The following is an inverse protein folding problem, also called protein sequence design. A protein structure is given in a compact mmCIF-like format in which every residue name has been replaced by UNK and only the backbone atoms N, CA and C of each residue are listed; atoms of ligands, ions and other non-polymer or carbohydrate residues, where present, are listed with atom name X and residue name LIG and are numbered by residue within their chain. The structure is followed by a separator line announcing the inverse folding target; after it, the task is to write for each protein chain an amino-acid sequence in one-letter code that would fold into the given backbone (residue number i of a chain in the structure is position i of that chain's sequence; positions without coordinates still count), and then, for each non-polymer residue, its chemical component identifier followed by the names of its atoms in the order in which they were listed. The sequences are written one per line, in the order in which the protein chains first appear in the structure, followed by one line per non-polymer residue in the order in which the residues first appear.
data_IF_432365233776
#
_entry.id   IF_432365233776
#
_cell.length_a   1.000
_cell.length_b   1.000
_cell.length_c   1.000
_cell.angle_alpha   90.00
_cell.angle_beta   90.00
_cell.angle_gamma   90.00
#
_symmetry.space_group_name_H-M   'P 1'
#
loop_
_entity.id
_entity.type
_entity.pdbx_description
1 polymer ?
#
# COMPACT_ATOMS: atom_id res chain seq x y z
N UNK A 1 28.68 -6.70 -15.39
CA UNK A 1 27.51 -6.59 -16.30
C UNK A 1 26.74 -5.81 -16.31
N UNK A 2 26.88 -4.37 -16.48
CA UNK A 2 25.23 -3.61 -16.09
C UNK A 2 24.16 -4.06 -16.93
N UNK A 3 23.19 -4.76 -16.34
CA UNK A 3 22.05 -4.91 -17.17
C UNK A 3 21.37 -3.68 -16.85
N UNK A 4 21.25 -2.76 -18.48
CA UNK A 4 20.22 -1.53 -18.39
C UNK A 4 18.67 -1.58 -18.33
N UNK A 5 18.15 -1.69 -17.16
CA UNK A 5 16.99 -1.50 -17.01
C UNK A 5 15.71 -1.00 -17.83
N UNK A 6 16.67 -0.54 -19.21
CA UNK A 6 15.77 0.25 -20.23
C UNK A 6 14.81 -0.47 -21.01
N UNK A 7 14.46 -2.06 -20.76
CA UNK A 7 13.72 -2.61 -21.59
C UNK A 7 12.59 -3.50 -20.33
N UNK A 8 12.93 -2.63 -19.49
CA UNK A 8 10.96 -3.05 -18.67
C UNK A 8 9.68 -2.76 -19.53
N UNK A 9 8.96 -2.98 -19.91
CA UNK A 9 7.48 -2.32 -20.34
C UNK A 9 6.56 -1.72 -19.52
N UNK A 10 7.34 -1.26 -18.35
CA UNK A 10 7.41 -0.43 -17.27
C UNK A 10 7.34 1.04 -18.39
N UNK A 11 7.50 1.52 -19.76
CA UNK A 11 7.39 2.77 -20.31
C UNK A 11 5.65 2.62 -20.76
N UNK A 12 4.89 2.08 -20.57
CA UNK A 12 3.38 2.21 -20.84
C UNK A 12 2.47 2.36 -19.66
N UNK A 13 2.76 2.68 -18.67
CA UNK A 13 2.01 2.79 -17.16
C UNK A 13 1.70 3.95 -17.85
N UNK A 14 0.70 4.14 -18.23
CA UNK A 14 -0.41 5.14 -18.44
C UNK A 14 -0.69 6.38 -16.87
N UNK A 15 -0.86 7.13 -17.25
CA UNK A 15 -1.25 8.82 -16.66
C UNK A 15 -2.36 8.00 -15.67
N UNK A 16 -2.49 8.18 -14.67
CA UNK A 16 -3.76 8.24 -13.94
C UNK A 16 -4.98 8.90 -14.16
N UNK A 17 -4.66 9.56 -15.96
CA UNK A 17 -6.41 10.59 -15.78
C UNK A 17 -6.97 9.75 -16.54
N UNK A 18 -7.01 8.08 -16.64
CA UNK A 18 -7.77 7.35 -17.67
C UNK A 18 -8.40 6.53 -16.03
N UNK A 19 -8.59 6.52 -15.01
CA UNK A 19 -9.12 5.76 -13.97
C UNK A 19 -10.37 5.81 -13.31
N UNK A 20 -11.46 4.80 -14.36
CA UNK A 20 -12.51 5.05 -13.70
C UNK A 20 -13.46 5.27 -12.26
N UNK A 21 -12.84 5.16 -11.23
CA UNK A 21 -13.21 5.05 -10.20
C UNK A 21 -11.64 5.80 -9.37
N UNK A 22 -12.55 6.54 -7.85
CA UNK A 22 -11.72 7.26 -7.26
C UNK A 22 -11.17 6.09 -6.05
N UNK A 23 -9.92 6.19 -5.94
CA UNK A 23 -8.90 5.23 -5.23
C UNK A 23 -8.61 6.34 -3.74
N UNK A 24 -8.94 5.52 -3.17
CA UNK A 24 -7.84 5.72 -1.64
C UNK A 24 -6.79 5.20 -0.97
N UNK A 25 -5.88 6.01 -1.00
CA UNK A 25 -4.69 5.42 -0.61
C UNK A 25 -3.83 6.20 0.96
N UNK A 26 -3.48 4.93 1.76
CA UNK A 26 -3.24 5.45 3.47
C UNK A 26 -1.48 5.12 3.39
N UNK A 27 -0.72 5.99 3.93
CA UNK A 27 0.68 4.96 4.31
C UNK A 27 0.47 5.46 5.75
N UNK A 28 1.47 4.63 6.10
CA UNK A 28 2.58 5.36 7.63
C UNK A 28 4.05 4.89 7.81
N UNK A 29 4.46 5.88 8.52
CA UNK A 29 5.58 4.94 8.47
C UNK A 29 6.14 5.36 10.54
N UNK A 30 7.08 4.56 10.86
CA UNK A 30 7.14 4.48 12.11
C UNK A 30 8.76 5.36 12.42
N UNK A 31 8.65 6.38 13.48
CA UNK A 31 9.66 6.95 13.33
C UNK A 31 10.49 7.68 12.53
N UNK A 32 10.13 8.13 11.62
CA UNK A 32 10.61 8.64 10.57
C UNK A 32 10.76 10.47 10.55
N UNK A 33 11.73 11.16 10.83
CA UNK A 33 11.76 12.41 10.72
C UNK A 33 11.84 12.71 9.56
N UNK A 34 11.70 12.40 8.05
CA UNK A 34 11.33 12.82 6.65
C UNK A 34 10.16 12.15 6.44
N UNK A 35 9.67 13.64 5.70
CA UNK A 35 8.30 13.12 4.26
C UNK A 35 8.75 11.76 3.43
N UNK A 36 8.48 11.06 3.20
CA UNK A 36 8.43 9.60 2.23
C UNK A 36 8.84 10.06 0.64
N UNK A 37 10.17 9.47 0.05
CA UNK A 37 10.25 10.34 -1.30
C UNK A 37 8.75 9.71 -1.92
N UNK A 38 7.88 10.61 -2.87
CA UNK A 38 6.73 10.10 -3.48
C UNK A 38 7.30 9.47 -4.84
N UNK A 39 7.31 8.08 -5.18
CA UNK A 39 7.27 8.06 -6.56
C UNK A 39 6.07 7.12 -7.61
N UNK A 40 5.60 8.03 -8.63
CA UNK A 40 4.88 7.97 -8.92
C UNK A 40 5.21 7.34 -10.28
N UNK A 41 6.33 7.28 -10.56
CA UNK A 41 6.63 5.76 -12.14
C UNK A 41 8.01 5.65 -11.09
N UNK A 42 8.33 4.20 -11.67
CA UNK A 42 9.28 3.42 -11.65
C UNK A 42 10.80 4.38 -11.81
N UNK A 43 10.71 5.09 -13.05
CA UNK A 43 11.82 6.03 -13.49
C UNK A 43 11.93 6.97 -12.54
N UNK A 44 11.77 7.17 -11.75
CA UNK A 44 11.90 8.74 -10.31
C UNK A 44 13.08 7.92 -9.48
N UNK A 45 12.71 6.58 -9.74
CA UNK A 45 13.38 5.69 -8.15
C UNK A 45 14.34 6.14 -8.34
N UNK A 46 15.69 6.12 -9.34
CA UNK A 46 16.85 6.58 -9.33
C UNK A 46 17.06 7.68 -8.59
N UNK A 47 16.87 8.40 -8.38
CA UNK A 47 16.77 10.09 -7.49
C UNK A 47 16.47 10.06 -6.17
N UNK A 48 15.95 8.97 -5.27
CA UNK A 48 16.16 8.92 -4.07
C UNK A 48 17.11 8.44 -3.27
N UNK A 49 17.08 8.94 -2.07
CA UNK A 49 18.71 8.55 -1.06
C UNK A 49 18.02 7.02 -0.98
N UNK A 50 19.36 6.32 -0.98
CA UNK A 50 18.92 5.04 -0.38
C UNK A 50 18.19 4.35 1.19
N UNK A 51 18.46 6.18 1.75
CA UNK A 51 17.84 5.44 3.16
C UNK A 51 16.85 6.51 3.36
N UNK A 52 16.27 6.91 2.91
CA UNK A 52 14.67 7.48 2.50
C UNK A 52 13.58 6.96 2.39
N UNK A 53 12.27 6.95 3.31
CA UNK A 53 11.54 5.76 2.83
C UNK A 53 10.87 6.04 1.52
N UNK A 54 10.36 5.68 0.73
CA UNK A 54 10.17 5.69 -0.78
C UNK A 54 8.56 5.02 -1.04
N UNK A 55 7.34 5.36 -1.45
CA UNK A 55 6.40 4.67 -1.70
C UNK A 55 5.65 5.13 -3.25
N UNK A 56 5.98 4.37 -3.95
CA UNK A 56 5.87 3.62 -5.48
C UNK A 56 3.89 3.46 -5.42
N UNK A 57 3.81 4.02 -6.43
CA UNK A 57 2.29 3.86 -6.53
C UNK A 57 2.13 3.78 -8.66
N UNK A 58 1.72 2.69 -9.17
CA UNK A 58 1.10 2.91 -10.55
C UNK A 58 -0.13 2.40 -10.83
N UNK A 59 -0.81 3.05 -11.47
CA UNK A 59 -1.95 1.93 -12.29
C UNK A 59 -1.91 0.54 -13.04
N UNK A 60 -2.90 0.03 -13.27
CA UNK A 60 -2.53 -1.23 -13.41
C UNK A 60 -3.19 -1.64 -15.02
N UNK A 61 -2.39 -1.40 -16.22
CA UNK A 61 -2.89 -1.60 -17.20
C UNK A 61 -3.62 -2.59 -17.62
N UNK A 62 -4.33 -2.16 -19.03
CA UNK A 62 -5.44 -3.56 -19.57
C UNK A 62 -4.75 -4.67 -19.98
N UNK A 63 -3.36 -3.83 -20.80
CA UNK A 63 -2.81 -5.20 -21.84
C UNK A 63 -1.43 -5.22 -21.21
N UNK A 64 -0.88 -5.38 -19.91
CA UNK A 64 0.25 -5.57 -19.38
C UNK A 64 1.03 -6.65 -19.93
N UNK A 65 2.33 -6.82 -19.79
CA UNK A 65 3.05 -8.13 -20.18
C UNK A 65 2.87 -8.84 -18.95
N UNK A 66 2.07 -9.83 -18.47
CA UNK A 66 2.07 -10.60 -17.71
C UNK A 66 3.59 -11.58 -17.32
N UNK A 67 4.68 -12.33 -19.08
CA UNK A 67 5.44 -12.92 -18.85
C UNK A 67 6.56 -11.81 -18.37
N UNK A 68 6.39 -10.77 -18.67
CA UNK A 68 7.40 -9.91 -18.07
C UNK A 68 8.21 -9.66 -16.63
N UNK A 69 7.13 -9.53 -16.22
CA UNK A 69 6.34 -9.65 -14.51
C UNK A 69 6.99 -10.64 -13.75
N UNK A 70 6.16 -11.86 -14.67
CA UNK A 70 6.93 -12.94 -13.95
C UNK A 70 7.87 -13.56 -14.25
N UNK A 71 8.92 -12.79 -15.24
CA UNK A 71 10.66 -13.26 -15.09
C UNK A 71 11.13 -13.00 -13.80
N UNK A 72 10.45 -11.49 -13.01
CA UNK A 72 11.75 -10.99 -12.04
C UNK A 72 10.57 -11.48 -11.04
N UNK A 73 9.89 -13.04 -10.62
CA UNK A 73 9.29 -13.36 -9.32
C UNK A 73 10.11 -15.11 -9.30
N UNK A 74 10.05 -15.48 -8.38
CA UNK A 74 10.74 -17.02 -8.19
C UNK A 74 9.69 -17.62 -8.47
N UNK A 75 9.77 -19.13 -8.87
CA UNK A 75 9.10 -19.72 -9.45
C UNK A 75 7.44 -20.25 -8.28
N UNK A 76 8.01 -20.67 -7.29
CA UNK A 76 7.03 -20.45 -6.45
C UNK A 76 5.69 -19.68 -6.32
N UNK A 77 6.50 -18.03 -6.51
CA UNK A 77 4.95 -17.40 -6.76
C UNK A 77 4.79 -17.11 -7.93
N UNK A 78 5.27 -17.67 -9.14
CA UNK A 78 4.56 -17.98 -10.34
C UNK A 78 3.14 -19.00 -10.35
N UNK A 79 3.88 -19.88 -10.29
CA UNK A 79 2.63 -20.81 -9.96
C UNK A 79 1.51 -20.09 -9.29
N UNK A 80 1.78 -19.97 -8.09
CA UNK A 80 0.48 -19.03 -7.25
C UNK A 80 -0.14 -18.26 -8.24
N UNK A 81 0.66 -17.27 -9.08
CA UNK A 81 -0.08 -16.04 -9.54
C UNK A 81 -0.90 -17.00 -10.70
N UNK A 82 -0.29 -17.97 -11.19
CA UNK A 82 -0.87 -18.84 -12.40
C UNK A 82 -2.29 -19.49 -12.02
N UNK A 83 -2.68 -20.04 -10.24
CA UNK A 83 -3.98 -20.41 -10.13
C UNK A 83 -4.28 -19.47 -10.22
N UNK A 84 -4.60 -18.08 -10.02
CA UNK A 84 -6.16 -16.92 -10.11
C UNK A 84 -6.28 -17.28 -10.92
N UNK A 85 -8.01 -17.19 -11.04
CA UNK A 85 -8.97 -17.43 -12.17
C UNK A 85 -8.70 -15.94 -13.33
N UNK A 86 -8.66 -14.76 -12.97
CA UNK A 86 -8.53 -13.60 -13.42
C UNK A 86 -7.60 -12.97 -13.94
N UNK A 87 -7.44 -13.14 -15.01
CA UNK A 87 -6.22 -12.43 -15.58
C UNK A 87 -5.27 -11.18 -14.95
N UNK A 88 -6.67 -10.23 -14.47
CA UNK A 88 -6.46 -8.73 -14.37
C UNK A 88 -5.87 -9.08 -12.59
N UNK A 89 -6.09 -10.27 -12.06
CA UNK A 89 -5.65 -9.85 -11.01
C UNK A 89 -4.26 -10.79 -11.04
N UNK A 90 -3.98 -11.84 -11.92
CA UNK A 90 -3.15 -12.02 -11.64
C UNK A 90 -1.96 -10.94 -11.97
N UNK A 91 -2.01 -10.34 -12.93
CA UNK A 91 -1.54 -9.23 -13.16
C UNK A 91 -1.21 -7.97 -12.39
N UNK A 92 -2.01 -8.09 -11.27
CA UNK A 92 -2.34 -6.98 -10.33
C UNK A 92 -1.05 -7.36 -8.85
N UNK A 93 -1.25 -8.52 -9.02
CA UNK A 93 -0.58 -9.51 -7.92
C UNK A 93 1.02 -9.50 -8.56
N UNK A 94 0.70 -9.82 -9.77
CA UNK A 94 2.41 -9.64 -10.38
C UNK A 94 2.89 -8.18 -10.29
N UNK A 95 2.26 -7.47 -10.72
CA UNK A 95 3.05 -6.21 -10.42
C UNK A 95 3.57 -5.98 -9.33
N UNK A 96 2.56 -6.26 -8.21
CA UNK A 96 2.97 -5.37 -7.14
C UNK A 96 4.29 -6.37 -6.37
N UNK A 97 4.14 -7.39 -6.62
CA UNK A 97 5.62 -8.61 -5.90
C UNK A 97 6.50 -8.18 -6.80
N UNK A 98 6.72 -7.79 -8.23
CA UNK A 98 7.82 -7.26 -8.94
C UNK A 98 8.19 -5.78 -8.66
N UNK A 99 7.17 -4.87 -8.60
CA UNK A 99 8.03 -3.55 -7.87
C UNK A 99 8.34 -3.50 -6.82
N UNK A 100 7.87 -4.48 -5.81
CA UNK A 100 8.12 -4.84 -4.22
C UNK A 100 9.68 -4.76 -4.49
N UNK A 101 10.25 -6.19 -5.53
CA UNK A 101 11.86 -6.62 -5.55
C UNK A 101 12.40 -5.64 -6.34
N UNK A 102 12.18 -5.32 -7.32
CA UNK A 102 12.68 -3.78 -7.49
C UNK A 102 13.11 -2.85 -6.97
N UNK A 103 12.36 -2.29 -5.59
CA UNK A 103 12.28 -1.28 -4.77
C UNK A 103 13.44 -2.10 -3.65
N UNK A 104 13.50 -3.45 -3.70
CA UNK A 104 14.11 -4.09 -2.82
C UNK A 104 15.66 -4.38 -3.28
N UNK A 105 15.57 -4.75 -4.76
CA UNK A 105 16.74 -4.64 -5.15
C UNK A 105 17.80 -3.68 -5.12
N UNK A 106 17.19 -2.47 -5.71
CA UNK A 106 17.70 -1.07 -5.32
C UNK A 106 18.34 -1.11 -4.18
N UNK A 107 17.64 -1.03 -3.19
CA UNK A 107 18.90 -1.03 -1.46
C UNK A 107 19.43 -1.91 -1.27
N UNK A 108 19.78 -2.79 -1.88
CA UNK A 108 20.14 -4.43 -1.17
C UNK A 108 21.22 -4.64 -2.06
N UNK A 109 21.25 -3.50 -3.42
CA UNK A 109 22.31 -4.05 -4.63
C UNK A 109 22.59 -5.34 -4.76
N UNK A 110 21.46 -5.63 -5.20
CA UNK A 110 20.95 -7.24 -5.83
C UNK A 110 19.92 -7.39 -6.83
N UNK A 111 20.29 -8.39 -7.45
CA UNK A 111 18.88 -8.70 -8.69
C UNK A 111 18.16 -8.81 -7.68
N UNK A 112 16.66 -8.75 -8.45
CA UNK A 112 15.12 -8.69 -8.35
C UNK A 112 14.93 -10.14 -7.97
N UNK A 113 15.33 -10.95 -8.65
CA UNK A 113 15.38 -12.09 -8.89
C UNK A 113 15.74 -13.01 -7.29
N UNK A 114 17.28 -12.52 -6.96
CA UNK A 114 17.49 -13.05 -6.17
C UNK A 114 17.18 -12.27 -4.18
N UNK A 115 16.25 -11.71 -4.53
CA UNK A 115 15.59 -11.21 -3.38
C UNK A 115 14.74 -12.33 -2.90
N UNK A 116 15.12 -12.75 -1.34
CA UNK A 116 14.65 -13.79 -0.99
C UNK A 116 13.56 -12.96 0.33
N UNK A 117 12.21 -13.91 0.44
CA UNK A 117 11.17 -12.88 0.91
C UNK A 117 10.76 -14.03 2.03
N UNK A 118 10.58 -14.46 3.19
CA UNK A 118 10.14 -14.91 4.22
C UNK A 118 8.46 -14.44 4.61
N UNK A 119 7.74 -15.27 5.27
CA UNK A 119 6.60 -14.95 5.50
C UNK A 119 6.57 -15.20 7.48
N UNK A 120 6.07 -14.01 8.15
CA UNK A 120 5.69 -14.60 9.16
C UNK A 120 4.71 -15.18 9.30
N UNK A 121 4.38 -15.80 11.11
CA UNK A 121 2.99 -16.75 11.02
C UNK A 121 1.96 -16.05 10.67
N UNK A 122 1.80 -14.61 10.63
CA UNK A 122 0.60 -13.77 10.16
C UNK A 122 0.29 -13.55 8.51
N UNK A 123 1.41 -13.85 7.66
CA UNK A 123 1.88 -14.24 6.17
C UNK A 123 1.74 -12.90 5.88
N UNK A 124 2.46 -12.04 6.83
CA UNK A 124 3.56 -10.80 6.29
C UNK A 124 4.51 -10.76 5.69
N UNK A 125 4.66 -10.56 4.59
CA UNK A 125 6.06 -10.68 3.88
C UNK A 125 6.92 -9.67 4.69
N UNK A 126 8.20 -10.13 4.29
CA UNK A 126 9.48 -9.74 4.86
C UNK A 126 11.04 -10.34 4.25
N UNK A 127 11.95 -9.50 4.37
CA UNK A 127 13.34 -10.52 4.09
C UNK A 127 13.78 -11.21 4.09
N UNK A 128 13.94 -12.29 4.15
CA UNK A 128 14.51 -13.93 4.63
C UNK A 128 16.04 -13.42 5.57
N UNK A 129 15.85 -12.98 7.16
CA UNK A 129 17.02 -13.27 7.30
C UNK A 129 18.38 -13.88 7.52
N UNK A 130 18.19 -15.27 6.72
CA UNK A 130 19.40 -16.08 6.09
C UNK A 130 19.51 -15.78 4.69
N UNK A 131 19.19 -15.16 4.16
CA UNK A 131 19.38 -14.61 3.48
C UNK A 131 20.20 -12.87 3.04
N UNK A 132 19.66 -12.31 4.06
CA UNK A 132 19.61 -10.75 3.75
C UNK A 132 20.05 -10.24 5.30
N UNK A 133 20.24 -11.53 5.89
CA UNK A 133 21.79 -10.74 7.71
C UNK A 133 20.43 -9.95 8.00
N UNK A 134 22.03 -9.07 8.77
CA UNK A 134 20.99 -7.62 9.90
C UNK A 134 20.41 -6.57 8.98
N UNK A 135 20.24 -6.57 7.17
CA UNK A 135 19.50 -5.84 6.55
C UNK A 135 17.64 -6.40 6.74
N UNK A 136 17.95 -7.65 6.57
CA UNK A 136 16.13 -8.16 7.03
C UNK A 136 15.49 -7.38 8.27
N UNK A 137 16.56 -6.83 8.85
CA UNK A 137 16.05 -6.63 10.50
C UNK A 137 15.46 -4.57 10.36
N UNK A 138 16.61 -4.11 9.12
CA UNK A 138 16.33 -2.83 9.13
C UNK A 138 15.43 -1.85 7.86
N UNK A 139 15.15 -3.05 6.71
CA UNK A 139 14.42 -2.61 6.03
C UNK A 139 13.30 -3.33 6.01
N UNK A 140 12.02 -2.51 5.70
CA UNK A 140 10.58 -3.30 5.95
C UNK A 140 10.24 -2.53 4.56
N UNK A 141 8.88 -3.46 4.24
CA UNK A 141 8.44 -3.12 2.79
C UNK A 141 6.99 -3.49 3.22
N UNK A 142 5.77 -2.62 2.69
CA UNK A 142 4.52 -2.96 2.91
C UNK A 142 3.93 -2.94 0.72
N UNK A 143 2.87 -3.60 0.95
CA UNK A 143 1.93 -4.21 -0.64
C UNK A 143 1.01 -3.67 -0.64
N UNK A 144 0.42 -3.19 -1.19
CA UNK A 144 -1.32 -2.94 -1.16
C UNK A 144 -1.51 -3.07 -2.71
N UNK A 145 -2.49 -3.57 -3.41
CA UNK A 145 -3.08 -3.62 -4.67
C UNK A 145 -4.39 -3.84 -4.87
N UNK A 146 -5.14 -2.97 -5.84
CA UNK A 146 -6.75 -3.18 -6.14
C UNK A 146 -6.27 -4.01 -7.71
N UNK A 147 -7.57 -3.92 -8.38
CA UNK A 147 -8.10 -4.55 -10.15
C UNK A 147 -6.90 -3.21 -10.51
N UNK A 148 -7.08 -2.15 -10.23
CA UNK A 148 -6.48 -1.16 -11.18
C UNK A 148 -5.29 -0.24 -10.78
N UNK A 149 -4.99 -0.53 -9.63
CA UNK A 149 -3.52 0.26 -8.58
C UNK A 149 -3.16 -0.54 -8.00
N UNK A 150 -1.80 -0.53 -8.01
CA UNK A 150 -0.67 -1.10 -7.03
C UNK A 150 0.56 0.01 -6.31
N UNK A 151 0.57 0.12 -5.31
CA UNK A 151 1.35 0.51 -4.33
C UNK A 151 2.14 -0.56 -3.31
N UNK A 152 3.51 0.19 -3.17
CA UNK A 152 4.49 -0.49 -2.15
C UNK A 152 5.10 0.94 -1.78
N UNK A 153 5.22 0.74 -0.11
CA UNK A 153 5.96 1.41 0.29
C UNK A 153 7.45 0.32 1.25
N UNK A 154 8.24 1.32 1.36
CA UNK A 154 9.93 0.68 1.74
C UNK A 154 10.30 1.70 2.74
N UNK A 155 11.04 1.15 3.60
CA UNK A 155 11.66 1.92 4.43
C UNK A 155 12.49 1.51 6.27
N UNK A 156 13.03 1.99 6.88
CA UNK A 156 14.13 1.71 7.65
C UNK A 156 13.38 2.00 8.59
N UNK A 157 12.18 2.25 8.93
CA UNK A 157 11.03 1.81 10.37
C UNK A 157 9.79 0.83 9.81
N UNK A 158 9.06 0.48 10.94
CA UNK A 158 8.14 -0.21 10.34
C UNK A 158 7.18 0.70 9.59
N UNK A 159 6.66 0.10 8.16
CA UNK A 159 5.94 0.96 7.00
C UNK A 159 4.76 -0.11 6.68
N UNK A 160 3.44 0.54 6.35
CA UNK A 160 1.93 0.01 6.11
C UNK A 160 2.03 1.12 4.66
N UNK A 161 1.24 0.46 3.65
CA UNK A 161 0.57 0.84 2.94
C UNK A 161 -0.77 -0.07 2.54
N UNK A 162 -1.60 1.20 2.21
CA UNK A 162 -2.98 0.40 1.47
C UNK A 162 -3.69 1.34 0.36
N UNK A 163 -4.63 0.54 -0.24
CA UNK A 163 -5.16 1.44 -1.69
C UNK A 163 -6.84 0.25 -1.79
N UNK A 164 -7.60 1.10 -2.19
CA UNK A 164 -8.86 0.90 -2.30
C UNK A 164 -9.55 1.74 -3.03
N UNK A 165 -10.48 0.64 -3.74
CA UNK A 165 -11.55 1.54 -4.65
C UNK A 165 -12.25 2.24 -4.02
N UNK A 166 -12.79 3.71 -4.27
CA UNK A 166 -13.65 3.99 -2.94
C UNK A 166 -15.30 3.65 -3.86
N UNK A 167 -16.35 3.85 -3.34
CA UNK A 167 -17.52 3.00 -3.78
C UNK A 167 -18.69 2.82 -2.68
N UNK A 168 -19.48 3.12 -3.15
CA UNK A 168 -20.80 2.85 -2.21
C UNK A 168 -21.31 1.15 -2.49
N UNK A 169 -21.50 0.86 -0.98
CA UNK A 169 -22.29 -0.17 -1.07
C UNK A 169 -23.46 -0.81 0.39
N UNK A 170 -24.13 -1.18 0.31
CA UNK A 170 -25.41 -1.24 1.23
C UNK A 170 -25.16 -1.47 2.12
N UNK A 171 -24.09 -2.39 2.85
CA UNK A 171 -23.69 -3.15 4.17
C UNK A 171 -22.91 -2.12 4.86
N UNK A 172 -22.63 -0.87 4.11
CA UNK A 172 -21.27 -0.28 4.43
C UNK A 172 -21.25 0.36 6.45
N UNK A 173 -22.40 0.81 6.66
CA UNK A 173 -22.19 1.38 8.07
C UNK A 173 -22.42 0.17 8.55
N UNK A 174 -22.72 -1.10 8.39
CA UNK A 174 -23.00 -2.50 9.38
C UNK A 174 -21.63 -2.87 9.30
N UNK A 175 -20.76 -3.16 8.39
CA UNK A 175 -19.30 -2.77 8.18
C UNK A 175 -18.53 -2.24 9.15
N UNK A 176 -18.90 -0.89 9.11
CA UNK A 176 -18.16 0.09 9.82
C UNK A 176 -18.33 -0.20 11.46
N UNK A 177 -20.02 -0.13 12.04
CA UNK A 177 -20.12 -0.69 13.27
C UNK A 177 -19.25 -2.06 14.04
N UNK A 178 -19.22 -2.91 12.85
CA UNK A 178 -18.45 -4.00 13.33
C UNK A 178 -16.68 -3.74 13.44
N UNK A 179 -16.21 -2.93 12.26
CA UNK A 179 -15.04 -2.84 12.57
C UNK A 179 -14.17 -1.61 13.40
N UNK A 180 -15.18 -0.77 12.85
CA UNK A 180 -14.24 0.66 13.45
C UNK A 180 -14.35 0.94 14.91
N UNK A 181 -13.63 1.81 15.29
CA UNK A 181 -13.46 2.21 16.72
C UNK A 181 -14.35 3.62 16.73
N UNK A 182 -15.15 3.73 17.84
CA UNK A 182 -16.47 4.50 18.33
C UNK A 182 -16.16 5.68 17.77
N UNK A 183 -15.54 6.22 18.16
CA UNK A 183 -15.09 7.58 17.33
C UNK A 183 -15.31 7.64 15.70
N UNK A 184 -14.63 7.16 14.99
CA UNK A 184 -15.00 7.11 14.06
C UNK A 184 -16.03 6.65 13.09
N UNK A 185 -17.14 5.87 13.99
CA UNK A 185 -18.22 5.69 13.85
C UNK A 185 -19.17 6.77 14.00
N UNK A 186 -19.36 7.20 14.64
CA UNK A 186 -19.36 8.41 15.13
C UNK A 186 -19.41 9.55 14.41
N UNK A 187 -18.06 9.50 13.59
CA UNK A 187 -18.01 10.86 12.74
C UNK A 187 -18.48 9.91 11.38
N UNK A 188 -18.62 9.17 11.00
CA UNK A 188 -19.58 8.45 9.84
C UNK A 188 -20.98 8.56 10.06
N UNK A 189 -21.20 8.35 11.12
CA UNK A 189 -23.52 8.54 11.38
C UNK A 189 -23.29 10.18 11.19
N UNK A 190 -22.35 10.72 11.20
CA UNK A 190 -22.66 12.30 11.40
C UNK A 190 -23.00 13.15 9.84
N UNK A 191 -22.08 12.17 8.56
CA UNK A 191 -21.40 12.31 7.53
C UNK A 191 -23.50 11.86 6.22
N UNK A 192 -24.06 12.71 6.00
CA UNK A 192 -25.58 12.86 5.95
C UNK A 192 -25.18 12.40 3.91
N UNK A 193 -24.46 12.79 3.59
CA UNK A 193 -24.56 12.22 2.16
C UNK A 193 -23.41 10.82 2.05
N UNK A 194 -24.48 9.65 1.13
CA UNK A 194 -23.64 8.24 1.07
C UNK A 194 -22.24 8.84 0.15
N UNK A 195 -22.14 9.57 -0.94
CA UNK A 195 -20.84 9.18 -1.88
C UNK A 195 -19.71 10.25 -0.64
N UNK A 196 -19.92 11.26 0.60
CA UNK A 196 -19.16 11.61 1.54
C UNK A 196 -18.81 10.62 2.39
N UNK A 197 -20.03 9.72 2.80
CA UNK A 197 -19.72 9.08 3.90
C UNK A 197 -18.97 7.56 3.63
N UNK A 198 -19.46 7.14 2.03
CA UNK A 198 -18.82 6.23 1.53
C UNK A 198 -16.63 6.41 1.50
N UNK A 199 -16.19 7.97 1.16
CA UNK A 199 -15.31 8.73 0.93
C UNK A 199 -14.65 8.75 2.36
N UNK A 200 -15.17 8.89 3.59
CA UNK A 200 -14.96 8.48 4.87
C UNK A 200 -15.05 7.15 5.61
N UNK A 201 -15.39 6.49 4.80
CA UNK A 201 -15.41 4.69 5.60
C UNK A 201 -14.04 4.59 4.68
N UNK A 202 -13.56 4.47 3.91
CA UNK A 202 -12.30 4.21 2.93
C UNK A 202 -11.43 5.35 3.33
N UNK A 203 -11.28 6.31 3.72
CA UNK A 203 -10.44 7.09 4.77
C UNK A 203 -9.63 6.03 5.65
N UNK A 204 -10.80 5.81 6.58
CA UNK A 204 -11.00 4.94 7.68
C UNK A 204 -9.96 3.62 7.48
N UNK A 205 -10.86 3.40 6.37
CA UNK A 205 -10.63 1.74 6.36
C UNK A 205 -8.93 1.48 6.10
N UNK A 206 -8.66 2.31 4.79
CA UNK A 206 -6.91 2.31 3.91
C UNK A 206 -6.16 2.80 5.14
N UNK A 207 -6.62 3.57 6.16
CA UNK A 207 -5.60 4.28 7.60
C UNK A 207 -5.17 2.82 8.20
N UNK A 208 -6.83 2.25 8.68
CA UNK A 208 -6.34 1.29 9.58
C UNK A 208 -5.61 0.36 9.30
N UNK A 209 -5.60 -0.32 7.88
CA UNK A 209 -5.03 -1.34 7.02
C UNK A 209 -3.70 -0.96 6.93
N UNK A 210 -3.61 0.24 6.45
CA UNK A 210 -2.01 0.40 6.46
C UNK A 210 -1.17 0.33 7.71
N UNK A 211 -2.10 1.39 8.84
CA UNK A 211 -1.44 0.99 10.45
C UNK A 211 -1.17 -0.72 10.98
N UNK A 212 -2.27 -1.47 10.81
CA UNK A 212 -1.89 -2.88 10.83
C UNK A 212 -0.94 -3.44 9.83
N UNK A 213 -1.17 -3.24 8.91
CA UNK A 213 0.37 -3.82 7.79
C UNK A 213 1.59 -2.93 8.54
N UNK A 214 1.56 -2.14 8.87
CA UNK A 214 3.21 -1.53 9.68
C UNK A 214 3.20 -1.92 10.61
N UNK A 215 2.34 -2.50 12.08
CA UNK A 215 2.21 -2.80 13.28
C UNK A 215 2.84 -4.49 12.92
N UNK A 216 2.36 -5.13 11.68
CA UNK A 216 2.15 -6.49 11.72
C UNK A 216 1.46 -7.76 12.41
N UNK A 217 0.45 -6.88 12.93
CA UNK A 217 -0.20 -8.17 14.16
C UNK A 217 -1.83 -8.43 13.43
N UNK A 218 -1.64 -7.97 11.51
CA UNK A 218 -2.91 -8.70 10.66
C UNK A 218 -3.97 -8.49 11.82
N UNK A 219 -5.43 -9.14 11.00
CA UNK A 219 -6.34 -8.75 11.58
C UNK A 219 -6.43 -9.32 12.66
N UNK A 220 -6.04 -9.90 13.80
CA UNK A 220 -6.03 -10.16 14.73
C UNK A 220 -5.83 -8.58 15.92
N UNK A 221 -5.06 -7.53 15.71
CA UNK A 221 -4.87 -6.00 15.85
C UNK A 221 -6.67 -5.82 16.06
N UNK A 222 -7.60 -5.90 15.00
CA UNK A 222 -8.81 -4.81 15.00
C UNK A 222 -8.81 -3.32 14.62
N UNK A 223 -9.44 -3.05 14.01
CA UNK A 223 -9.47 -1.71 13.70
C UNK A 223 -10.17 -0.95 14.53
N UNK A 224 -10.68 -1.28 15.67
CA UNK A 224 -11.18 -0.73 16.85
C UNK A 224 -10.17 -0.83 17.80
N UNK A 225 -9.07 -1.10 17.56
CA UNK A 225 -7.51 -0.65 18.86
C UNK A 225 -7.52 0.73 18.80
N UNK A 226 -7.62 1.29 17.47
CA UNK A 226 -7.12 2.52 17.23
C UNK A 226 -8.44 3.70 17.03
N UNK A 227 -8.17 5.03 16.83
CA UNK A 227 -8.92 6.11 16.03
C UNK A 227 -8.09 6.65 15.23
N UNK A 228 -8.75 7.46 13.63
CA UNK A 228 -8.57 8.46 13.15
C UNK A 228 -9.61 9.81 13.14
N UNK A 229 -8.99 10.78 12.83
CA UNK A 229 -9.86 12.03 12.84
C UNK A 229 -10.55 11.58 11.61
N UNK A 230 -11.73 12.57 11.70
CA UNK A 230 -12.70 12.61 9.91
C UNK A 230 -12.13 13.37 9.16
N UNK A 231 -11.42 14.38 9.60
CA UNK A 231 -10.99 15.52 8.98
C UNK A 231 -9.41 16.30 9.10
N UNK A 232 -8.67 16.86 8.43
CA UNK A 232 -7.40 17.17 8.04
C UNK A 232 -6.35 16.14 8.66
N UNK A 233 -5.11 16.79 9.05
CA UNK A 233 -4.13 15.57 8.84
C UNK A 233 -4.26 14.42 9.32
N UNK A 234 -3.77 12.91 8.74
CA UNK A 234 -4.17 12.20 9.53
C UNK A 234 -3.18 11.70 10.41
N UNK A 235 -3.61 11.91 11.72
CA UNK A 235 -2.59 10.97 13.20
C UNK A 235 -3.57 9.99 13.73
N UNK A 236 -3.07 9.56 14.92
CA UNK A 236 -3.85 8.70 15.88
C UNK A 236 -4.07 9.42 16.98
N UNK A 237 -5.74 9.90 17.03
CA UNK A 237 -6.30 10.19 18.33
C UNK A 237 -6.66 9.06 19.46
N UNK A 238 -6.18 7.96 19.08
CA UNK A 238 -6.22 6.71 19.93
C UNK A 238 -5.92 5.18 19.64
N UNK A 239 -4.67 5.15 20.19
CA UNK A 239 -3.64 3.67 20.00
C UNK A 239 -3.68 3.11 21.48
N UNK A 240 -3.43 1.54 21.19
CA UNK A 240 -2.98 0.97 22.50
C UNK A 240 -1.40 0.99 22.55
N UNK A 241 -1.17 1.25 23.95
CA UNK A 241 0.25 1.51 24.28
C UNK A 241 1.37 0.68 23.64
N UNK A 242 0.97 -0.56 23.10
CA UNK A 242 1.62 -1.39 22.60
C UNK A 242 2.51 -0.81 21.64
N UNK A 243 1.81 0.07 21.00
CA UNK A 243 2.09 0.20 19.46
C UNK A 243 3.33 2.17 19.79
N UNK A 244 3.36 2.10 20.95
CA UNK A 244 4.00 3.53 21.77
C UNK A 244 2.96 5.02 21.27
N UNK A 245 3.85 5.97 21.37
CA UNK A 245 2.70 7.06 21.55
C UNK A 245 2.18 7.51 20.19
N UNK A 246 1.10 8.12 20.03
CA UNK A 246 0.96 8.78 18.63
C UNK A 246 1.44 9.67 17.70
N UNK A 247 2.62 10.31 18.26
CA UNK A 247 3.85 11.05 17.50
C UNK A 247 4.60 10.19 17.05
N UNK A 248 5.01 8.88 17.28
CA UNK A 248 5.81 7.52 16.77
C UNK A 248 5.34 7.70 15.33
N UNK A 249 3.99 7.83 15.34
CA UNK A 249 3.53 6.96 13.61
C UNK A 249 3.28 8.24 12.81
N UNK A 250 3.92 8.73 11.55
CA UNK A 250 3.24 9.71 10.48
C UNK A 250 2.43 8.85 9.30
N UNK A 251 1.51 9.49 9.33
CA UNK A 251 0.54 8.94 8.20
C UNK A 251 0.42 10.26 6.72
N UNK A 252 -0.08 9.53 5.97
CA UNK A 252 -0.73 10.10 4.70
C UNK A 252 -1.69 9.34 4.16
N UNK A 253 -2.54 10.49 3.13
CA UNK A 253 -3.23 10.10 2.36
C UNK A 253 -3.31 10.28 1.20
N UNK A 254 -3.20 9.55 -0.07
CA UNK A 254 -3.54 10.11 -1.07
C UNK A 254 -4.85 9.85 -1.91
N UNK A 255 -5.74 10.61 -2.97
CA UNK A 255 -6.65 10.32 -3.73
C UNK A 255 -6.24 10.06 -5.31
N UNK A 256 -6.79 9.40 -5.73
CA UNK A 256 -7.00 9.55 -7.64
C UNK A 256 -8.56 9.26 -7.83
N UNK A 257 -8.48 9.80 -9.01
CA UNK A 257 -9.64 10.08 -10.21
C UNK A 257 -10.34 11.35 -9.15
N UNK A 258 -11.59 11.64 -10.15
CA UNK A 258 -12.17 12.72 -10.38
C UNK A 258 -13.56 12.64 -8.99
N UNK A 259 -13.69 12.74 -8.03
CA UNK A 259 -14.74 12.97 -7.30
C UNK A 259 -15.76 13.73 -8.11
N UNK A 260 -17.04 13.92 -8.29
CA UNK A 260 -17.98 14.82 -9.01
C UNK A 260 -17.71 16.03 -8.56
N UNK A 261 -17.34 17.00 -9.35
CA UNK A 261 -17.45 18.33 -9.11
C UNK A 261 -18.59 18.79 -7.97
N UNK A 262 -17.91 19.07 -6.66
CA UNK A 262 -19.16 19.81 -5.47
C UNK A 262 -19.91 20.64 -6.49
N UNK A 263 -21.39 20.37 -6.29
CA UNK A 263 -22.47 21.02 -6.93
C UNK A 263 -22.02 22.20 -5.85
N UNK A 264 -21.75 23.09 -6.60
CA UNK A 264 -21.75 24.62 -6.41
C UNK A 264 -23.27 24.49 -6.13
N UNK A 265 -23.63 24.94 -5.11
CA UNK A 265 -25.06 26.02 -5.36
C UNK A 265 -24.67 26.51 -3.82
#
# INVERSE_FOLDING_TARGET
MSQSFSHLPLRTLHRFDEMILPHAAAWVLEGCASEPVMLGNLVESHRSNRLDPSILWFGVPADGSLPSLLALLPEAERIQIRCLRCGRDQWSVAAARAAARILLSQRLDCPAQDIALARDDRGKPSLDPRRHGTMAKQLYFSISHTRELVAVAIGHGRVGIDVEAVREFPDLMQVASMQFAHEMLHDLLAVEADTERAALFFRFWTLGEAFIKATGEGIAQGLQSFAFPARGHPTLIRVNELWGPPDRWRFGTLRWGALPPNGDS
#
